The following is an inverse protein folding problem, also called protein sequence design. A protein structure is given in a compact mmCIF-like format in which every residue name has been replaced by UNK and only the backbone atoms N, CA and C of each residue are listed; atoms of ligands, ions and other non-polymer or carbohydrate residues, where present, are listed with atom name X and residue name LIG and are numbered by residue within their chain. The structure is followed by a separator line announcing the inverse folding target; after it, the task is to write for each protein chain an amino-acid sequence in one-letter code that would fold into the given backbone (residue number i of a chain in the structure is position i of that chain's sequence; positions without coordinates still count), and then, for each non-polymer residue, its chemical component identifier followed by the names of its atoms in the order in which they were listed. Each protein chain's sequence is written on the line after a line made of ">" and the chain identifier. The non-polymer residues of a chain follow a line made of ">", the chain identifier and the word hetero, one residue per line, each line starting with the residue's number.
data_IF_724066099679
#
_entry.id   IF_724066099679
#
_cell.length_a   1.000
_cell.length_b   1.000
_cell.length_c   1.000
_cell.angle_alpha   90.00
_cell.angle_beta   90.00
_cell.angle_gamma   90.00
#
_symmetry.space_group_name_H-M   'P 1'
#
loop_
_entity.id
_entity.type
_entity.pdbx_description
1 polymer ?
#
# COMPACT_ATOMS: atom_id res chain seq x y z
N UNK A 1 20.65 -23.81 11.98
CA UNK A 1 19.34 -23.57 13.90
C UNK A 1 19.18 -21.87 14.16
N UNK A 2 18.56 -21.47 14.57
CA UNK A 2 18.29 -19.81 14.25
C UNK A 2 18.63 -19.51 15.82
N UNK A 3 19.08 -18.44 15.71
CA UNK A 3 20.09 -17.75 17.05
C UNK A 3 18.41 -17.30 17.69
N UNK A 4 18.01 -17.83 18.95
CA UNK A 4 16.90 -17.05 19.81
C UNK A 4 17.02 -15.68 20.30
N UNK A 5 17.83 -15.43 20.37
CA UNK A 5 18.41 -13.33 20.86
C UNK A 5 19.01 -12.84 19.60
N UNK A 6 18.86 -13.36 18.31
CA UNK A 6 19.06 -12.54 17.56
C UNK A 6 17.81 -11.32 16.91
N UNK A 7 18.85 -10.01 17.10
CA UNK A 7 17.91 -8.70 16.95
C UNK A 7 17.12 -8.44 15.62
N UNK A 8 15.80 -9.13 15.01
CA UNK A 8 15.66 -9.11 13.71
C UNK A 8 14.43 -8.42 13.83
N UNK A 9 14.80 -7.36 12.09
CA UNK A 9 13.94 -6.48 12.03
C UNK A 9 13.04 -6.66 10.84
N UNK A 10 11.91 -6.43 10.19
CA UNK A 10 11.96 -6.53 9.24
C UNK A 10 11.18 -5.21 8.25
N UNK A 11 11.52 -5.43 6.73
CA UNK A 11 11.80 -4.08 6.32
C UNK A 11 10.52 -4.65 5.48
N UNK A 12 9.89 -3.59 6.30
CA UNK A 12 8.26 -4.11 5.93
C UNK A 12 7.79 -2.58 5.56
N UNK A 13 7.27 -1.80 5.27
CA UNK A 13 6.20 -0.49 4.82
C UNK A 13 5.32 -1.21 5.31
N UNK A 14 4.28 -0.60 6.57
CA UNK A 14 2.84 -0.59 7.17
C UNK A 14 2.31 0.45 6.57
N UNK A 15 1.17 0.68 5.85
CA UNK A 15 -0.12 1.25 5.76
C UNK A 15 -0.37 1.61 7.12
N UNK A 16 -1.45 2.77 6.83
CA UNK A 16 -2.13 3.66 8.49
C UNK A 16 -2.81 2.82 9.29
N UNK A 17 -3.18 1.83 8.60
CA UNK A 17 -4.25 1.12 9.26
C UNK A 17 -3.70 -0.61 9.31
N UNK A 18 -2.47 -0.93 8.91
CA UNK A 18 -1.81 -1.79 8.87
C UNK A 18 -0.75 -2.43 10.45
N UNK A 19 -0.58 -3.52 10.78
CA UNK A 19 0.45 -4.04 12.14
C UNK A 19 1.07 -5.06 11.60
N UNK A 20 2.01 -5.29 12.25
CA UNK A 20 2.71 -6.43 12.11
C UNK A 20 2.33 -7.82 12.74
N UNK A 21 2.26 -8.52 12.34
CA UNK A 21 1.84 -9.84 12.93
C UNK A 21 2.31 -9.81 13.90
N UNK A 22 1.74 -10.62 15.45
CA UNK A 22 2.45 -10.72 16.81
C UNK A 22 3.07 -12.12 16.47
N UNK A 23 2.28 -13.29 15.63
CA UNK A 23 3.26 -14.19 15.35
C UNK A 23 4.73 -14.28 14.45
N UNK A 24 4.60 -12.82 14.00
CA UNK A 24 6.30 -12.75 13.47
C UNK A 24 7.49 -12.66 14.88
N UNK A 25 8.37 -13.56 14.32
CA UNK A 25 9.52 -13.44 15.70
C UNK A 25 10.75 -11.92 15.25
N UNK A 26 10.06 -10.98 15.31
CA UNK A 26 11.00 -9.84 14.75
C UNK A 26 10.12 -8.66 15.87
N UNK A 27 11.49 -7.67 16.36
CA UNK A 27 11.37 -7.29 17.26
C UNK A 27 10.68 -5.52 16.90
N UNK A 28 10.54 -5.17 15.96
CA UNK A 28 10.06 -3.77 14.64
C UNK A 28 10.05 -4.60 13.66
N UNK A 29 9.86 -3.05 12.57
CA UNK A 29 9.94 -2.51 11.81
C UNK A 29 11.71 -2.03 11.56
N UNK A 30 11.86 -1.37 10.13
CA UNK A 30 12.89 -0.63 9.90
C UNK A 30 12.66 0.83 10.21
N UNK A 31 11.82 1.10 10.98
CA UNK A 31 11.22 2.72 11.44
C UNK A 31 10.53 3.52 10.55
N UNK A 32 10.23 3.23 9.42
CA UNK A 32 9.82 4.06 8.29
C UNK A 32 8.31 4.17 8.95
N UNK A 33 7.38 3.73 9.73
CA UNK A 33 6.44 4.32 10.91
C UNK A 33 6.89 5.04 11.55
N UNK A 34 7.77 5.16 12.42
CA UNK A 34 7.94 5.87 13.08
C UNK A 34 8.75 7.51 12.43
N UNK A 35 9.08 7.07 10.92
CA UNK A 35 9.81 7.92 10.13
C UNK A 35 8.62 9.05 10.05
N UNK A 36 7.44 8.81 9.53
CA UNK A 36 6.02 9.03 9.36
C UNK A 36 5.05 9.60 10.29
N UNK A 37 5.53 9.26 11.34
CA UNK A 37 5.09 9.74 12.29
C UNK A 37 5.25 11.01 13.32
N UNK A 38 6.47 11.35 13.17
CA UNK A 38 7.56 12.46 13.77
C UNK A 38 7.65 13.66 12.66
N UNK A 39 7.84 12.96 11.64
CA UNK A 39 7.50 14.31 10.44
C UNK A 39 6.52 14.80 10.56
N UNK A 40 4.98 14.03 10.88
CA UNK A 40 3.92 14.51 10.65
C UNK A 40 3.14 15.25 11.78
N UNK A 41 4.32 15.18 12.89
CA UNK A 41 3.98 16.22 14.10
C UNK A 41 4.63 17.75 14.19
N UNK A 42 5.69 18.00 13.17
CA UNK A 42 5.66 19.39 12.74
C UNK A 42 5.05 19.64 11.31
N UNK A 43 3.53 19.29 11.11
CA UNK A 43 2.94 19.67 10.17
C UNK A 43 1.79 20.10 10.88
N UNK A 44 1.09 21.33 10.74
CA UNK A 44 -0.02 22.07 10.97
C UNK A 44 -0.51 21.54 9.98
N UNK A 45 -2.19 21.31 11.05
CA UNK A 45 -3.48 20.54 9.88
C UNK A 45 -3.99 21.68 9.14
N UNK A 46 -3.72 22.97 10.04
CA UNK A 46 -4.37 23.87 9.70
C UNK A 46 -3.84 24.79 8.08
N UNK A 47 -2.86 23.74 7.68
CA UNK A 47 -2.23 24.47 6.51
C UNK A 47 -2.98 23.09 5.00
N UNK A 48 -3.49 22.41 5.94
CA UNK A 48 -4.25 21.58 4.52
C UNK A 48 -4.89 22.04 3.56
N UNK A 49 -6.23 22.85 3.80
CA UNK A 49 -6.97 23.28 3.05
C UNK A 49 -6.27 24.58 2.12
N UNK A 50 -5.64 25.28 2.73
CA UNK A 50 -4.62 26.53 2.29
C UNK A 50 -3.75 26.45 1.12
N UNK A 51 -2.76 24.99 1.24
CA UNK A 51 -1.87 24.62 0.49
C UNK A 51 -2.44 23.43 -0.42
N UNK A 52 -3.82 23.24 -0.19
CA UNK A 52 -4.15 22.29 -1.53
C UNK A 52 -4.75 23.30 -2.34
N UNK A 53 -5.73 24.80 -1.70
CA UNK A 53 -5.72 25.61 -3.03
C UNK A 53 -4.62 26.16 -3.95
N UNK A 54 -3.61 26.65 -2.62
CA UNK A 54 -2.73 27.03 -3.82
C UNK A 54 -2.23 25.78 -4.66
N UNK A 55 -2.06 24.80 -4.10
CA UNK A 55 -1.53 24.00 -5.10
C UNK A 55 -2.38 23.77 -6.61
N UNK A 56 -3.78 23.73 -6.12
CA UNK A 56 -4.82 23.46 -7.26
C UNK A 56 -4.47 24.38 -8.27
N UNK A 57 -4.39 25.79 -8.15
CA UNK A 57 -4.28 27.22 -8.56
C UNK A 57 -3.26 27.32 -9.16
N UNK A 58 -2.15 26.71 -8.70
CA UNK A 58 -0.62 26.62 -9.50
C UNK A 58 -0.79 25.87 -10.67
N UNK A 59 -1.08 24.68 -10.33
CA UNK A 59 -0.76 23.56 -11.20
C UNK A 59 -2.01 23.35 -12.42
N UNK A 60 -3.33 23.42 -11.57
CA UNK A 60 -4.61 23.28 -12.58
C UNK A 60 -5.04 21.35 -12.08
N UNK A 61 -4.25 20.75 -10.91
CA UNK A 61 -3.99 19.59 -10.68
C UNK A 61 -4.78 18.92 -9.56
N UNK A 62 -5.45 17.64 -9.57
CA UNK A 62 -6.34 17.04 -8.43
C UNK A 62 -5.89 17.16 -7.20
N UNK A 63 -6.52 17.39 -6.30
CA UNK A 63 -5.93 17.29 -5.05
C UNK A 63 -6.72 16.18 -4.34
N UNK A 64 -6.93 15.23 -5.37
CA UNK A 64 -7.77 13.73 -4.52
C UNK A 64 -6.12 12.88 -5.01
N UNK A 65 -5.73 12.85 -3.90
CA UNK A 65 -4.40 12.12 -3.57
C UNK A 65 -4.76 10.35 -3.99
N UNK A 66 -6.18 9.70 -3.33
CA UNK A 66 -6.38 8.36 -3.58
C UNK A 66 -6.75 8.19 -5.01
N UNK A 67 -7.18 8.69 -5.96
CA UNK A 67 -8.14 8.79 -7.07
C UNK A 67 -6.25 9.15 -7.85
N UNK A 68 -5.46 9.93 -7.98
CA UNK A 68 -3.78 10.06 -8.07
C UNK A 68 -3.48 8.17 -7.92
N UNK A 69 -3.49 7.69 -6.57
CA UNK A 69 -2.82 6.63 -6.60
C UNK A 69 -3.56 5.20 -7.31
N UNK A 70 -4.67 5.25 -7.68
CA UNK A 70 -5.72 4.04 -8.18
C UNK A 70 -5.28 4.73 -9.65
N UNK A 71 -5.02 5.84 -10.29
CA UNK A 71 -4.16 5.63 -11.54
C UNK A 71 -2.93 5.37 -11.64
N UNK A 72 -2.04 5.81 -10.89
CA UNK A 72 -0.46 5.94 -11.09
C UNK A 72 -0.26 4.03 -10.77
N UNK A 73 -1.14 3.31 -10.25
CA UNK A 73 -1.09 1.93 -9.84
C UNK A 73 -1.38 1.11 -11.28
N UNK A 74 -2.77 1.88 -12.00
CA UNK A 74 -3.10 1.32 -13.11
C UNK A 74 -2.16 1.55 -14.01
N UNK A 75 -1.53 2.56 -14.51
CA UNK A 75 -0.35 3.05 -15.25
C UNK A 75 1.05 1.93 -14.94
N UNK A 76 1.25 1.87 -13.98
CA UNK A 76 2.29 1.18 -13.67
C UNK A 76 1.92 -0.66 -13.84
N UNK A 77 0.81 -1.24 -13.04
CA UNK A 77 0.38 -2.09 -14.11
C UNK A 77 0.74 -2.64 -15.26
N UNK A 78 0.28 -1.51 -16.26
CA UNK A 78 -0.41 -1.90 -17.16
C UNK A 78 1.15 -1.71 -18.25
N UNK A 79 2.26 -0.74 -17.64
CA UNK A 79 3.24 0.08 -18.72
C UNK A 79 4.27 -0.77 -18.04
N UNK A 80 4.84 -0.79 -16.93
CA UNK A 80 6.25 -1.12 -16.51
C UNK A 80 5.86 -2.86 -16.05
N UNK A 81 4.72 -3.30 -15.07
CA UNK A 81 4.73 -4.41 -14.91
C UNK A 81 3.74 -5.49 -15.44
N UNK A 82 3.05 -5.10 -17.06
CA UNK A 82 2.89 -5.91 -17.95
C UNK A 82 3.04 -7.33 -18.07
N UNK A 83 4.32 -7.31 -18.00
CA UNK A 83 4.90 -8.66 -18.57
C UNK A 83 4.48 -9.63 -17.19
N UNK A 84 4.25 -9.23 -15.70
CA UNK A 84 3.87 -9.72 -14.80
C UNK A 84 2.59 -10.30 -14.40
N UNK A 85 1.61 -8.98 -15.22
CA UNK A 85 0.57 -9.35 -15.17
C UNK A 85 -0.38 -9.89 -16.36
N UNK A 86 0.39 -10.25 -17.45
CA UNK A 86 0.41 -10.91 -18.84
C UNK A 86 0.44 -12.36 -18.17
N UNK A 87 1.53 -13.27 -17.14
CA UNK A 87 2.01 -13.90 -16.74
C UNK A 87 1.01 -14.46 -15.80
N UNK A 88 0.73 -13.45 -15.18
CA UNK A 88 -0.25 -14.37 -14.29
C UNK A 88 -1.96 -14.53 -14.83
N UNK A 89 -2.46 -13.49 -15.75
CA UNK A 89 -3.22 -14.11 -16.23
C UNK A 89 -3.52 -15.00 -17.43
N UNK A 90 -2.20 -15.53 -17.75
CA UNK A 90 -2.25 -17.15 -18.72
C UNK A 90 -2.40 -18.29 -17.16
N UNK A 91 -1.61 -18.14 -16.13
CA UNK A 91 -1.71 -19.01 -14.94
C UNK A 91 -3.24 -18.81 -14.94
N UNK A 92 -3.74 -17.41 -14.47
CA UNK A 92 -5.68 -18.02 -14.39
C UNK A 92 -6.42 -18.37 -15.17
N UNK A 93 -5.76 -18.58 -17.13
CA UNK A 93 -6.54 -19.20 -17.82
C UNK A 93 -6.41 -20.41 -17.39
N UNK A 94 -4.91 -20.86 -17.09
CA UNK A 94 -4.70 -22.69 -16.98
C UNK A 94 -5.56 -22.90 -15.63
N UNK A 95 -5.91 -22.53 -14.49
CA UNK A 95 -6.84 -22.67 -13.52
C UNK A 95 -8.02 -22.45 -13.89
N UNK A 96 -8.63 -21.88 -14.46
CA UNK A 96 -9.98 -21.70 -15.07
C UNK A 96 -10.32 -22.43 -15.72
N UNK A 97 -9.30 -23.21 -16.75
CA UNK A 97 -10.02 -24.65 -17.52
C UNK A 97 -10.14 -25.44 -16.54
N UNK A 98 -9.60 -26.04 -15.35
CA UNK A 98 -9.57 -27.00 -14.40
C UNK A 98 -10.75 -27.02 -13.61
N UNK A 99 -12.01 -25.81 -13.82
CA UNK A 99 -12.72 -25.37 -13.14
C UNK A 99 -13.78 -25.28 -13.87
N UNK A 100 -15.08 -26.31 -14.07
CA UNK A 100 -16.06 -26.19 -15.07
C UNK A 100 -17.31 -24.57 -15.34
N UNK A 101 -17.00 -24.30 -14.18
CA UNK A 101 -18.00 -23.18 -14.08
C UNK A 101 -17.08 -21.96 -14.76
N UNK A 102 -16.06 -21.88 -14.61
CA UNK A 102 -14.92 -20.17 -14.66
C UNK A 102 -14.24 -20.64 -16.06
N UNK A 103 -14.06 -21.95 -16.57
CA UNK A 103 -13.48 -21.63 -18.15
C UNK A 103 -14.01 -21.26 -19.58
N UNK A 104 -15.03 -20.56 -19.60
CA UNK A 104 -15.75 -19.56 -20.04
C UNK A 104 -15.26 -18.47 -20.43
N UNK A 105 -14.57 -17.87 -19.58
CA UNK A 105 -14.03 -16.87 -18.97
C UNK A 105 -12.87 -16.18 -20.33
N UNK A 106 -12.67 -15.21 -20.51
CA UNK A 106 -11.95 -14.83 -21.91
C UNK A 106 -10.75 -14.72 -20.78
N UNK A 107 -9.30 -14.43 -21.58
CA UNK A 107 -7.89 -13.94 -21.34
C UNK A 107 -8.31 -12.50 -20.66
N UNK A 108 -8.94 -11.59 -21.43
CA UNK A 108 -9.27 -10.20 -21.11
C UNK A 108 -9.80 -10.25 -19.87
N UNK A 109 -10.80 -10.71 -19.74
CA UNK A 109 -11.78 -10.74 -18.56
C UNK A 109 -10.42 -10.96 -17.11
N UNK A 110 -10.25 -12.17 -17.55
CA UNK A 110 -9.18 -12.55 -16.13
C UNK A 110 -8.48 -11.70 -15.93
N UNK A 111 -7.61 -10.68 -17.08
CA UNK A 111 -6.40 -10.02 -17.09
C UNK A 111 -7.18 -8.69 -16.21
N UNK A 112 -8.39 -8.18 -16.27
CA UNK A 112 -9.02 -6.89 -16.43
C UNK A 112 -9.42 -7.12 -14.65
N UNK A 113 -9.80 -8.32 -14.46
CA UNK A 113 -9.90 -8.33 -12.54
C UNK A 113 -8.85 -9.01 -11.67
N UNK A 114 -7.22 -9.78 -12.62
CA UNK A 114 -6.26 -9.12 -11.87
C UNK A 114 -6.14 -7.96 -11.44
N UNK A 115 -5.78 -7.30 -12.66
CA UNK A 115 -5.79 -5.75 -12.65
C UNK A 115 -6.13 -4.84 -11.56
N UNK A 116 -7.49 -4.98 -11.61
CA UNK A 116 -8.41 -3.91 -11.33
C UNK A 116 -8.66 -4.36 -9.16
N UNK A 117 -8.00 -5.53 -9.31
CA UNK A 117 -8.25 -6.11 -7.80
C UNK A 117 -6.47 -5.54 -7.19
N UNK A 118 -5.51 -5.64 -8.05
CA UNK A 118 -4.36 -5.12 -7.73
C UNK A 118 -4.19 -3.82 -7.64
N UNK A 119 -4.92 -3.02 -8.17
CA UNK A 119 -5.01 -1.21 -8.16
C UNK A 119 -5.74 -1.30 -6.84
N UNK A 120 -6.73 -1.91 -6.75
CA UNK A 120 -8.08 -1.69 -5.37
C UNK A 120 -7.08 -2.36 -3.95
N UNK A 121 -5.74 -2.96 -4.28
CA UNK A 121 -5.30 -3.34 -2.95
C UNK A 121 -4.78 -2.70 -2.48
N UNK A 122 -4.99 -2.84 -0.64
CA UNK A 122 -5.14 -1.35 -0.31
C UNK A 122 -3.32 -1.45 1.30
N UNK A 123 -2.83 -2.58 0.92
CA UNK A 123 -1.55 -2.71 1.18
C UNK A 123 -0.63 -3.30 0.47
N UNK A 124 0.82 -3.43 0.73
CA UNK A 124 1.73 -4.09 -0.37
C UNK A 124 1.43 -5.42 -0.51
N UNK A 125 0.88 -6.04 0.14
CA UNK A 125 0.54 -7.86 -0.18
C UNK A 125 -0.43 -8.06 1.07
N UNK A 126 -0.57 -9.23 0.98
CA UNK A 126 -0.96 -10.15 1.80
C UNK A 126 0.04 -10.98 2.59
N UNK A 127 -0.16 -11.67 3.25
CA UNK A 127 0.73 -12.90 4.12
C UNK A 127 -0.08 -14.12 4.19
N UNK A 128 -0.65 -14.70 3.38
CA UNK A 128 -1.06 -15.84 2.67
C UNK A 128 0.06 -16.83 2.68
N UNK A 129 0.27 -18.04 3.08
CA UNK A 129 1.22 -19.16 3.09
C UNK A 129 0.74 -19.96 2.49
N UNK A 130 0.67 -20.69 1.22
CA UNK A 130 -0.01 -21.75 0.94
C UNK A 130 1.09 -23.00 0.97
N UNK A 131 2.20 -23.38 1.71
CA UNK A 131 2.89 -24.20 2.02
C UNK A 131 2.77 -24.72 3.66
N UNK A 132 1.98 -23.66 4.54
CA UNK A 132 1.42 -23.77 5.86
C UNK A 132 -0.17 -24.00 5.45
N UNK A 133 -0.47 -23.52 4.93
CA UNK A 133 -2.14 -23.03 4.60
C UNK A 133 -2.59 -22.24 5.57
N UNK A 134 -1.87 -21.50 5.56
CA UNK A 134 -2.36 -20.22 6.67
C UNK A 134 -2.94 -19.07 5.73
N UNK A 135 -3.81 -18.34 6.70
CA UNK A 135 -4.15 -16.87 5.84
C UNK A 135 -4.87 -16.67 7.54
N UNK A 136 -4.55 -15.42 7.01
CA UNK A 136 -4.74 -14.51 8.54
C UNK A 136 -6.38 -13.90 8.34
N UNK A 137 -6.94 -13.39 9.55
CA UNK A 137 -8.06 -12.58 9.37
C UNK A 137 -7.78 -11.45 8.78
N UNK A 138 -6.79 -10.87 8.74
CA UNK A 138 -5.87 -9.64 8.18
C UNK A 138 -6.19 -9.46 6.59
N UNK A 139 -5.45 -11.10 5.99
CA UNK A 139 -5.58 -11.15 4.68
C UNK A 139 -6.62 -11.28 4.33
N UNK A 140 -7.77 -11.90 4.88
CA UNK A 140 -9.20 -11.86 4.70
C UNK A 140 -9.97 -10.41 4.40
N UNK A 141 -9.90 -9.82 5.24
CA UNK A 141 -9.75 -8.06 5.30
C UNK A 141 -9.56 -7.79 3.63
N UNK A 142 -8.49 -7.97 3.49
CA UNK A 142 -7.80 -7.12 2.65
C UNK A 142 -7.88 -7.54 1.41
N UNK A 143 -8.57 -8.69 0.90
CA UNK A 143 -8.61 -9.19 -0.37
C UNK A 143 -10.01 -9.18 -0.21
N UNK A 144 -11.07 -9.11 0.55
CA UNK A 144 -12.34 -8.94 0.40
C UNK A 144 -12.42 -7.44 -0.05
N UNK A 145 -11.60 -6.56 0.52
CA UNK A 145 -12.02 -4.90 0.50
C UNK A 145 -11.11 -4.89 -0.91
N UNK A 146 -10.44 -5.31 -1.46
CA UNK A 146 -10.13 -5.41 -2.26
C UNK A 146 -10.62 -5.68 -3.83
N UNK A 147 -11.47 -6.76 -3.64
CA UNK A 147 -11.99 -7.36 -4.28
C UNK A 147 -13.41 -6.82 -4.71
N UNK A 148 -14.22 -6.24 -3.82
CA UNK A 148 -14.79 -5.07 -3.51
C UNK A 148 -15.10 -3.92 -4.37
N UNK A 149 -14.00 -2.92 -3.95
CA UNK A 149 -13.55 -2.12 -4.47
C UNK A 149 -13.01 -2.36 -6.05
N UNK A 150 -13.00 -3.17 -6.73
CA UNK A 150 -12.48 -3.68 -7.83
C UNK A 150 -13.69 -4.12 -8.35
N UNK A 151 -15.01 -4.59 -8.02
CA UNK A 151 -16.36 -4.41 -8.90
C UNK A 151 -16.61 -3.26 -8.20
N UNK A 152 -17.10 -2.41 -7.53
CA UNK A 152 -17.36 -1.05 -7.44
C UNK A 152 -16.97 -0.52 -8.46
N UNK A 153 -15.08 -0.34 -8.81
CA UNK A 153 -14.67 0.72 -9.57
C UNK A 153 -15.26 0.15 -11.23
N UNK A 154 -15.24 -1.26 -11.11
CA UNK A 154 -15.26 -1.93 -12.81
C UNK A 154 -17.05 -2.54 -12.71
N UNK A 155 -18.08 -2.00 -12.74
CA UNK A 155 -19.06 -2.88 -12.50
C UNK A 155 -19.86 -3.66 -14.20
N UNK A 156 -19.06 -3.55 -14.88
CA UNK A 156 -19.02 -4.61 -16.27
C UNK A 156 -18.26 -5.98 -15.59
N UNK A 157 -17.19 -5.99 -14.53
CA UNK A 157 -16.54 -7.33 -13.98
C UNK A 157 -17.57 -8.07 -13.84
N UNK A 158 -17.76 -9.39 -13.94
CA UNK A 158 -18.92 -10.47 -13.51
C UNK A 158 -18.21 -10.49 -12.32
N UNK A 159 -19.37 -10.20 -11.16
CA UNK A 159 -18.92 -10.71 -9.48
C UNK A 159 -18.74 -11.64 -9.47
N UNK A 160 -19.01 -13.26 -9.94
CA UNK A 160 -18.98 -14.85 -9.93
C UNK A 160 -17.36 -14.41 -10.20
N UNK A 161 -16.78 -14.03 -10.88
CA UNK A 161 -15.32 -14.22 -11.47
C UNK A 161 -14.22 -13.39 -10.41
N UNK A 162 -14.43 -12.51 -9.61
CA UNK A 162 -13.79 -11.38 -8.64
C UNK A 162 -14.39 -12.53 -6.90
N UNK A 163 -15.61 -13.35 -7.17
CA UNK A 163 -15.63 -14.53 -5.73
C UNK A 163 -14.59 -15.02 -6.00
N UNK A 164 -15.04 -15.85 -7.23
CA UNK A 164 -13.54 -17.35 -7.65
C UNK A 164 -12.02 -16.59 -7.57
N UNK A 165 -11.70 -15.07 -8.08
CA UNK A 165 -10.22 -14.91 -7.51
C UNK A 165 -9.85 -14.55 -6.02
N UNK A 166 -11.14 -13.94 -5.38
CA UNK A 166 -10.88 -13.96 -3.77
C UNK A 166 -10.86 -15.49 -2.84
N UNK A 167 -11.42 -16.49 -4.13
CA UNK A 167 -11.10 -17.76 -3.27
C UNK A 167 -10.31 -18.48 -3.16
N UNK A 168 -9.59 -17.93 -4.67
CA UNK A 168 -8.28 -18.46 -4.79
C UNK A 168 -7.21 -17.82 -4.10
N UNK A 169 -7.29 -16.79 -3.75
CA UNK A 169 -6.35 -15.54 -3.17
C UNK A 169 -6.22 -16.12 -1.54
N UNK A 170 -7.57 -16.49 -1.29
CA UNK A 170 -7.53 -16.62 -0.06
C UNK A 170 -7.57 -18.21 0.55
N UNK A 171 -6.67 -19.40 -0.54
CA UNK A 171 -6.37 -20.53 -0.35
C UNK A 171 -7.73 -21.66 -0.29
N UNK A 172 -8.96 -20.54 -0.42
CA UNK A 172 -10.49 -21.67 -0.38
C UNK A 172 -10.54 -22.84 -1.81
N UNK A 173 -9.82 -22.58 -2.84
CA UNK A 173 -10.16 -23.57 -3.76
C UNK A 173 -8.74 -24.06 -3.63
N UNK A 174 -8.49 -25.24 -3.21
CA UNK A 174 -7.06 -26.00 -3.54
C UNK A 174 -6.58 -26.14 -4.72
N UNK A 175 -5.22 -26.16 -4.96
CA UNK A 175 -5.05 -26.93 -6.67
C UNK A 175 -3.23 -26.21 -6.05
N UNK A 176 -1.74 -26.56 -6.93
CA UNK A 176 -0.72 -26.28 -7.49
C UNK A 176 -1.10 -24.90 -8.39
N UNK A 177 -1.73 -25.00 -9.13
CA UNK A 177 -1.61 -23.56 -10.06
C UNK A 177 -2.43 -22.41 -9.06
N UNK A 178 -3.66 -22.63 -8.21
CA UNK A 178 -3.86 -21.83 -7.61
C UNK A 178 -3.17 -20.94 -6.31
N UNK A 179 -2.65 -21.86 -5.69
CA UNK A 179 -1.87 -22.02 -4.58
C UNK A 179 -0.66 -20.92 -5.49
N UNK A 180 -0.28 -21.13 -6.98
CA UNK A 180 0.98 -20.33 -7.66
C UNK A 180 0.38 -19.15 -7.81
N UNK A 181 -1.17 -19.06 -8.16
CA UNK A 181 -1.61 -17.88 -8.40
C UNK A 181 -1.26 -16.81 -7.17
N UNK A 182 -1.90 -17.52 -6.10
CA UNK A 182 -2.20 -16.71 -4.59
C UNK A 182 -0.92 -16.05 -4.47
N UNK A 183 0.63 -16.90 -4.46
CA UNK A 183 1.50 -16.68 -4.31
C UNK A 183 2.10 -15.11 -5.33
N UNK A 184 1.74 -15.42 -6.79
CA UNK A 184 2.46 -14.56 -7.28
C UNK A 184 1.96 -13.08 -7.62
N UNK A 185 0.30 -13.35 -6.93
CA UNK A 185 -0.67 -12.04 -7.01
C UNK A 185 -0.03 -11.00 -5.62
N UNK A 186 0.60 -11.45 -4.44
CA UNK A 186 1.40 -10.98 -3.78
C UNK A 186 2.41 -9.92 -4.19
N UNK A 187 3.34 -11.40 -4.47
CA UNK A 187 4.14 -10.06 -5.45
C UNK A 187 3.87 -9.00 -6.44
N UNK A 188 3.06 -9.31 -7.10
CA UNK A 188 2.56 -8.45 -8.51
C UNK A 188 2.02 -7.25 -7.45
N UNK A 189 1.19 -7.33 -5.90
CA UNK A 189 0.73 -5.98 -5.54
C UNK A 189 2.03 -5.71 -5.10
N UNK A 190 2.93 -6.41 -4.12
CA UNK A 190 4.06 -5.56 -3.73
C UNK A 190 4.49 -4.52 -4.57
N UNK A 191 4.90 -4.69 -5.93
CA UNK A 191 5.37 -4.46 -6.54
C UNK A 191 4.62 -2.68 -7.03
N UNK A 192 2.96 -3.61 -7.22
CA UNK A 192 2.30 -2.16 -7.72
C UNK A 192 2.13 -1.14 -6.89
N UNK A 193 2.19 -1.80 -5.47
CA UNK A 193 2.78 -0.50 -4.21
C UNK A 193 3.72 0.70 -4.03
N UNK A 194 5.22 -0.62 -4.57
CA UNK A 194 6.52 0.35 -4.24
C UNK A 194 6.66 1.30 -5.42
N UNK A 195 5.80 0.71 -6.76
CA UNK A 195 6.07 1.79 -8.20
C UNK A 195 4.84 2.63 -8.20
N UNK A 196 4.12 1.90 -8.18
CA UNK A 196 2.16 3.13 -8.08
C UNK A 196 2.57 4.18 -7.06
N UNK A 197 2.50 3.71 -5.72
CA UNK A 197 2.25 4.72 -4.76
C UNK A 197 3.63 4.81 -4.31
N UNK A 198 4.74 4.61 -3.99
CA UNK A 198 5.98 5.36 -3.88
C UNK A 198 6.60 6.39 -4.88
N UNK A 199 6.75 5.11 -6.36
CA UNK A 199 7.59 5.72 -7.22
C UNK A 199 6.72 6.77 -8.43
N UNK A 200 5.53 7.02 -8.17
CA UNK A 200 4.83 7.47 -9.13
C UNK A 200 4.02 8.50 -8.64
N UNK A 201 3.12 7.67 -7.79
CA UNK A 201 1.83 8.60 -6.83
C UNK A 201 2.70 10.04 -6.04
N UNK A 202 3.56 9.52 -5.33
CA UNK A 202 4.17 10.43 -4.33
C UNK A 202 5.24 11.83 -5.25
N UNK A 203 5.38 11.53 -6.29
CA UNK A 203 6.20 12.22 -7.20
C UNK A 203 5.20 13.35 -8.52
N UNK A 204 4.02 12.27 -8.22
CA UNK A 204 2.86 13.30 -9.18
C UNK A 204 2.06 14.43 -8.07
N UNK A 205 1.96 14.24 -6.71
CA UNK A 205 0.55 15.15 -5.81
C UNK A 205 2.05 15.54 -5.00
N UNK A 206 1.91 16.89 -5.28
CA UNK A 206 3.14 18.16 -4.70
C UNK A 206 2.70 18.53 -3.71
N UNK A 207 1.38 18.84 -3.26
CA UNK A 207 0.42 19.32 -2.04
C UNK A 207 1.87 20.23 -0.74
N UNK A 208 2.29 19.48 0.05
CA UNK A 208 3.28 19.63 0.52
C UNK A 208 4.31 18.27 0.46
N UNK A 209 5.31 18.31 -0.02
CA UNK A 209 6.33 17.47 -0.40
C UNK A 209 7.02 16.50 1.12
N UNK A 210 6.76 17.53 2.23
CA UNK A 210 7.42 16.95 3.62
C UNK A 210 6.68 15.24 3.73
N UNK A 211 5.63 15.19 3.22
CA UNK A 211 4.58 14.54 3.67
C UNK A 211 5.00 12.97 2.68
N UNK A 212 5.50 13.35 1.92
CA UNK A 212 6.17 12.15 0.49
C UNK A 212 7.27 11.57 0.84
N UNK A 213 7.24 10.76 1.25
CA UNK A 213 8.14 9.96 1.91
C UNK A 213 7.59 8.22 1.66
N UNK A 214 8.72 7.63 2.21
CA UNK A 214 8.35 6.14 1.88
C UNK A 214 7.52 5.54 3.50
N UNK A 215 6.56 5.38 2.64
CA UNK A 215 4.78 4.35 3.84
C UNK A 215 4.48 5.84 4.28
N UNK A 216 4.57 7.19 3.85
CA UNK A 216 3.76 8.13 3.92
C UNK A 216 2.29 8.32 3.22
N UNK A 217 1.49 9.05 3.70
CA UNK A 217 0.12 8.68 2.94
C UNK A 217 0.07 10.73 3.27
N UNK A 218 0.25 11.45 2.27
CA UNK A 218 -0.11 12.47 1.97
C UNK A 218 -1.18 13.27 2.63
N UNK A 219 -2.37 12.96 2.39
CA UNK A 219 -3.65 12.67 2.83
C UNK A 219 -3.71 12.57 4.16
N UNK A 220 -3.06 12.19 5.23
CA UNK A 220 -2.45 12.35 6.59
C UNK A 220 -1.98 13.31 6.65
N UNK A 221 -2.62 14.51 6.96
CA UNK A 221 -2.01 16.07 6.69
C UNK A 221 -1.68 16.61 8.62
N UNK A 222 -0.42 16.26 8.90
CA UNK A 222 -0.23 16.22 10.51
C UNK A 222 -0.93 14.91 11.58
N UNK A 223 0.10 14.93 12.35
CA UNK A 223 -0.03 14.21 13.39
C UNK A 223 -0.10 14.87 14.65
N UNK A 224 -1.30 15.06 15.45
CA UNK A 224 -1.54 15.61 17.14
C UNK A 224 -0.90 14.32 17.66
N UNK A 225 0.04 15.54 19.01
CA UNK A 225 0.76 15.16 20.00
C UNK A 225 0.14 13.62 20.63
N UNK A 226 -1.44 13.64 21.05
CA UNK A 226 -1.90 13.32 21.25
C UNK A 226 -1.85 11.45 20.70
N UNK A 227 -1.78 11.26 19.52
CA UNK A 227 -1.53 10.54 18.34
C UNK A 227 -0.27 10.13 18.76
N UNK A 228 1.16 10.57 18.64
CA UNK A 228 2.29 10.40 18.82
C UNK A 228 2.25 9.86 20.13
N UNK A 229 2.07 10.25 21.35
CA UNK A 229 2.25 9.88 22.82
C UNK A 229 1.61 8.54 22.63
N UNK A 230 0.43 8.14 22.36
CA UNK A 230 -0.11 7.08 22.60
C UNK A 230 0.08 6.07 21.46
N UNK A 231 0.92 6.07 20.26
CA UNK A 231 1.59 5.28 19.20
C UNK A 231 2.85 4.82 19.71
N UNK A 232 3.63 5.89 20.46
CA UNK A 232 5.07 5.41 21.57
C UNK A 232 5.18 4.71 22.59
N UNK A 233 3.65 4.91 23.34
CA UNK A 233 3.26 4.11 24.04
C UNK A 233 2.75 2.75 24.01
N UNK A 234 2.48 2.21 23.13
CA UNK A 234 2.05 1.20 22.68
C UNK A 234 3.25 0.49 21.94
N UNK A 235 3.79 1.30 20.89
CA UNK A 235 4.98 0.08 20.50
C UNK A 235 5.46 -0.04 21.46
N UNK A 236 6.21 0.69 22.48
CA UNK A 236 6.92 0.85 23.70
C UNK A 236 6.03 -0.88 24.44
N UNK A 237 4.77 -1.30 24.42
CA UNK A 237 4.24 -1.90 25.35
C UNK A 237 4.32 -3.34 24.33
N UNK A 238 4.27 -3.77 23.32
CA UNK A 238 4.80 -4.28 22.12
C UNK A 238 5.92 -4.68 21.25
N UNK A 239 6.60 -3.77 21.85
CA UNK A 239 8.27 -3.92 20.59
C UNK A 239 8.95 -3.16 21.13
N UNK A 240 9.10 -3.16 22.07
CA UNK A 240 10.19 -2.51 22.72
C UNK A 240 11.51 -2.08 22.16
N UNK A 241 12.10 -2.98 21.08
CA UNK A 241 13.47 -2.91 21.10
C UNK A 241 13.08 -2.66 18.96
N UNK A 242 12.20 -2.27 18.55
CA UNK A 242 11.62 -1.87 17.48
C UNK A 242 12.55 -0.71 16.98
N UNK A 243 13.27 -0.62 15.66
CA UNK A 243 13.21 0.61 14.97
C UNK A 243 13.44 1.91 15.09
N UNK A 244 14.07 3.17 15.41
CA UNK A 244 13.46 4.12 15.28
C UNK A 244 13.98 4.94 14.06
N UNK A 245 13.90 5.14 13.24
CA UNK A 245 14.83 6.31 12.35
C UNK A 245 13.78 7.12 11.62
N UNK A 246 14.81 8.62 11.15
CA UNK A 246 14.25 9.89 11.00
C UNK A 246 14.27 9.71 9.70
N UNK A 247 15.83 8.92 9.21
CA UNK A 247 16.25 9.57 7.64
C UNK A 247 16.59 7.97 7.14
N UNK A 248 16.75 7.16 6.30
CA UNK A 248 16.99 6.15 5.72
C UNK A 248 17.87 6.14 4.78
N UNK A 249 18.82 4.80 3.69
CA UNK A 249 19.15 4.97 2.36
C UNK A 249 17.75 5.09 1.62
N UNK A 250 16.68 5.34 1.45
CA UNK A 250 15.73 5.04 0.82
C UNK A 250 14.93 6.17 1.21
N UNK A 251 14.48 7.29 1.60
CA UNK A 251 14.72 8.13 2.09
C UNK A 251 14.19 9.49 1.04
N UNK A 252 13.12 9.73 0.58
CA UNK A 252 13.49 10.88 -0.80
C UNK A 252 13.71 12.19 -0.36
N UNK A 253 13.83 12.47 1.11
CA UNK A 253 14.38 13.89 1.88
C UNK A 253 14.91 13.19 2.95
N UNK A 254 16.05 13.92 3.49
CA UNK A 254 16.67 13.92 4.74
C UNK A 254 15.51 14.51 5.57
N UNK A 255 15.92 14.40 6.95
CA UNK A 255 14.87 14.44 7.88
C UNK A 255 14.84 16.35 8.23
N UNK A 256 15.87 17.03 8.62
CA UNK A 256 16.22 18.25 8.31
C UNK A 256 15.76 18.72 7.36
N UNK A 257 15.47 18.51 5.79
CA UNK A 257 14.88 18.63 4.96
C UNK A 257 13.40 18.77 4.91
N UNK A 258 12.89 17.95 5.16
CA UNK A 258 11.54 17.31 5.64
C UNK A 258 10.92 18.46 7.07
N UNK A 259 11.78 18.61 7.78
CA UNK A 259 11.44 19.55 8.82
C UNK A 259 11.30 21.31 8.46
N UNK A 260 12.02 21.39 7.64
CA UNK A 260 11.93 22.86 6.96
C UNK A 260 10.98 22.53 5.96
N UNK A 261 10.48 21.93 5.13
CA UNK A 261 9.32 22.03 4.35
C UNK A 261 8.23 21.95 5.45
N UNK A 262 8.42 21.24 6.14
CA UNK A 262 6.88 20.85 7.34
C UNK A 262 6.11 22.60 7.51
N UNK A 263 7.43 23.51 7.80
CA UNK A 263 6.89 25.00 8.07
C UNK A 263 5.85 25.60 7.42
N UNK A 264 6.04 25.20 5.78
CA UNK A 264 5.08 25.62 5.01
C UNK A 264 3.77 25.20 5.47
N UNK A 265 3.35 24.64 6.13
CA UNK A 265 1.84 23.90 6.64
C UNK A 265 1.68 25.57 7.65
N UNK A 266 2.49 26.32 8.40
CA UNK A 266 2.70 27.29 9.36
C UNK A 266 2.13 28.43 8.31
N UNK A 267 2.22 28.43 7.28
CA UNK A 267 2.65 30.18 6.63
C UNK A 267 2.36 29.86 4.83
N UNK A 268 0.95 28.78 5.01
CA UNK A 268 0.59 28.99 3.57
C UNK A 268 0.48 29.81 2.76
N UNK A 269 -0.68 31.31 3.14
CA UNK A 269 -0.97 32.31 2.68
C UNK A 269 0.21 33.00 1.76
N UNK A 270 1.28 32.81 2.94
CA UNK A 270 2.91 33.64 2.58
C UNK A 270 3.60 32.60 1.33
N UNK A 271 3.49 31.51 1.50
CA UNK A 271 4.27 30.56 0.60
C UNK A 271 3.01 30.72 -1.09
N UNK A 272 1.71 30.25 -0.95
CA UNK A 272 1.58 31.01 -1.85
C UNK A 272 1.14 32.35 -2.70
N UNK A 273 2.01 33.25 -2.10
CA UNK A 273 1.98 34.71 -2.65
C UNK A 273 3.49 34.77 -2.77
N UNK A 274 4.64 34.07 -2.96
CA UNK A 274 5.85 33.91 -3.45
C UNK A 274 6.03 33.23 -4.90
#
# INVERSE_FOLDING_TARGET
>A
EACPDAWLLADKILMPDEELPDSWPVAGTTGYDFLNLVGGLFVDPAGAEPLARAYADLTGESTDFPAIVVESKRQVLTDLLGSELNRLASLFVDVCERHRRHRDYTRHQLREALLETAVAFPVYRSYVAAARDQVSDDDVRRVDQATARAGEARPDLDPELLRFLESILLLRVPGDLESELAMRFQQLTSAAMAKGWEDTALYRYLRLVALNEVGGDPDRFGVSPATFHGTCTRNQAARPLAMLATSTHDTKRSEDVRARLAVLSEIPERWAAT
#
